data_IF_152377338294
#
_entry.id   IF_152377338294
#
_cell.length_a   1.000
_cell.length_b   1.000
_cell.length_c   1.000
_cell.angle_alpha   90.00
_cell.angle_beta   90.00
_cell.angle_gamma   90.00
#
_symmetry.space_group_name_H-M   'P 1'
#
loop_
_entity.id
_entity.type
_entity.pdbx_description
1 polymer ?
#
# COMPACT_ATOMS: atom_id res chain seq x y z
N UNK A 1 1.46 -12.09 34.47
CA UNK A 1 1.92 -12.86 33.06
C UNK A 1 2.25 -11.77 31.61
N UNK A 2 3.05 -12.70 30.85
CA UNK A 2 2.78 -11.74 29.64
C UNK A 2 1.67 -11.70 28.47
N UNK A 3 1.70 -10.65 27.98
CA UNK A 3 0.00 -10.83 27.14
C UNK A 3 0.40 -10.35 25.93
N UNK A 4 0.39 -11.13 24.85
CA UNK A 4 0.57 -11.18 23.06
C UNK A 4 -0.55 -10.68 22.67
N UNK A 5 -0.55 -9.63 22.49
CA UNK A 5 -2.08 -8.89 21.73
C UNK A 5 -1.76 -8.63 20.03
N UNK A 6 -2.53 -10.03 19.19
CA UNK A 6 -2.00 -9.50 17.78
C UNK A 6 -3.66 -9.07 17.19
N UNK A 7 -3.12 -8.77 15.94
CA UNK A 7 -4.39 -8.20 15.09
C UNK A 7 -5.70 -9.08 14.73
N UNK A 8 -5.39 -9.90 14.30
CA UNK A 8 -6.20 -11.28 13.94
C UNK A 8 -6.42 -12.60 14.49
N UNK A 9 -7.56 -13.39 14.96
CA UNK A 9 -7.35 -14.97 15.34
C UNK A 9 -6.53 -15.51 14.65
N UNK A 10 -6.12 -15.64 13.41
CA UNK A 10 -5.53 -16.25 12.68
C UNK A 10 -3.64 -16.69 13.18
N UNK A 11 -3.48 -14.65 13.34
CA UNK A 11 -2.36 -14.70 13.61
C UNK A 11 -1.79 -15.03 15.27
N UNK A 12 -2.61 -14.97 15.97
CA UNK A 12 -3.05 -15.12 17.05
C UNK A 12 -2.37 -16.54 17.23
N UNK A 13 -3.09 -17.57 16.78
CA UNK A 13 -2.91 -18.86 16.46
C UNK A 13 -1.78 -19.56 16.43
N UNK A 14 -1.52 -18.88 14.87
CA UNK A 14 0.32 -19.29 14.88
C UNK A 14 1.53 -19.05 15.90
N UNK A 15 0.98 -17.67 16.35
CA UNK A 15 2.05 -17.47 17.45
C UNK A 15 1.84 -18.35 18.51
N UNK A 16 0.81 -18.58 19.26
CA UNK A 16 0.50 -19.71 19.73
C UNK A 16 0.98 -20.63 19.88
N UNK A 17 0.84 -21.19 18.31
CA UNK A 17 1.43 -22.62 18.13
C UNK A 17 2.96 -22.56 18.31
N UNK A 18 3.76 -21.44 17.88
CA UNK A 18 4.95 -21.42 18.08
C UNK A 18 5.44 -21.16 19.67
N UNK A 19 4.54 -20.75 20.46
CA UNK A 19 4.79 -20.47 21.61
C UNK A 19 4.72 -21.51 23.12
N UNK A 20 3.90 -23.05 21.95
CA UNK A 20 3.65 -24.47 22.66
C UNK A 20 2.42 -23.96 23.42
N UNK A 21 1.21 -23.30 23.35
CA UNK A 21 0.15 -22.65 23.96
C UNK A 21 -0.97 -23.94 23.46
N UNK A 22 -2.22 -24.28 24.22
CA UNK A 22 -3.07 -24.74 23.32
C UNK A 22 -4.17 -24.87 24.59
N UNK A 23 -4.36 -23.94 25.79
CA UNK A 23 -5.42 -23.60 26.47
C UNK A 23 -6.69 -22.87 25.67
N UNK A 24 -7.62 -22.98 26.08
CA UNK A 24 -8.65 -22.30 25.51
C UNK A 24 -9.60 -21.00 26.28
N UNK A 25 -9.67 -20.42 26.11
CA UNK A 25 -9.75 -19.11 26.80
C UNK A 25 -11.10 -18.73 25.60
N UNK A 26 -12.46 -17.81 26.34
CA UNK A 26 -12.72 -16.84 25.52
C UNK A 26 -12.09 -15.66 24.77
N UNK A 27 -11.89 -15.67 23.75
CA UNK A 27 -11.27 -14.34 22.84
C UNK A 27 -9.63 -14.71 23.21
N UNK A 28 -9.06 -15.79 23.85
CA UNK A 28 -7.95 -15.61 24.18
C UNK A 28 -7.27 -17.35 23.80
N UNK A 29 -6.00 -17.02 23.67
CA UNK A 29 -5.51 -18.72 24.64
C UNK A 29 -4.04 -18.65 25.23
N UNK A 30 -4.42 -19.33 26.23
CA UNK A 30 -3.81 -19.40 28.06
C UNK A 30 -2.90 -20.38 28.12
N UNK A 31 -1.85 -20.08 28.29
CA UNK A 31 -0.75 -21.15 29.08
C UNK A 31 -0.62 -20.33 30.19
N UNK A 32 0.58 -21.12 31.21
CA UNK A 32 0.66 -20.86 32.63
C UNK A 32 1.37 -19.05 32.84
N UNK A 33 2.01 -18.93 31.93
CA UNK A 33 2.40 -17.53 32.23
C UNK A 33 2.40 -16.50 31.02
N UNK A 34 1.90 -17.42 29.89
CA UNK A 34 1.60 -16.20 28.60
C UNK A 34 0.42 -16.35 27.93
N UNK A 35 -0.39 -15.46 27.39
CA UNK A 35 -1.57 -15.52 26.79
C UNK A 35 -1.58 -14.56 25.64
N UNK A 36 -2.53 -15.63 24.52
CA UNK A 36 -2.13 -14.48 23.46
C UNK A 36 -4.01 -14.45 22.69
N UNK A 37 -3.71 -13.00 23.14
CA UNK A 37 -5.11 -12.46 22.03
C UNK A 37 -5.29 -11.98 21.03
N UNK A 38 -5.97 -11.11 20.72
CA UNK A 38 -6.32 -10.94 19.41
C UNK A 38 -7.60 -9.39 19.30
N UNK A 39 -7.07 -8.60 18.22
CA UNK A 39 -8.16 -7.37 17.79
C UNK A 39 -9.22 -8.57 16.87
N UNK A 40 -9.89 -8.12 16.45
CA UNK A 40 -10.46 -7.62 14.66
C UNK A 40 -10.39 -6.39 14.45
N UNK A 41 -9.34 -6.01 14.31
CA UNK A 41 -9.27 -5.06 13.35
C UNK A 41 -9.60 -3.65 14.45
N UNK A 42 -9.74 -2.18 14.31
CA UNK A 42 -9.95 -1.26 15.61
C UNK A 42 -11.25 -1.36 15.60
N UNK A 43 -10.98 -1.29 17.55
CA UNK A 43 -11.86 -2.12 18.33
C UNK A 43 -12.77 -0.52 18.82
N UNK A 44 -11.39 0.44 19.04
CA UNK A 44 -11.76 1.91 19.18
C UNK A 44 -12.48 2.68 18.06
N UNK A 45 -12.94 3.75 17.82
CA UNK A 45 -13.10 4.69 17.31
C UNK A 45 -13.13 6.34 17.76
N UNK A 46 -12.70 7.02 16.90
CA UNK A 46 -12.68 8.91 17.36
C UNK A 46 -14.30 8.85 17.86
N UNK A 47 -15.00 9.37 18.62
CA UNK A 47 -15.94 10.08 19.28
C UNK A 47 -16.61 10.53 18.21
N UNK A 48 -17.91 10.45 17.83
CA UNK A 48 -18.79 11.31 16.90
C UNK A 48 -19.00 12.55 17.66
N UNK A 49 -19.24 13.96 16.62
CA UNK A 49 -19.25 14.85 16.74
C UNK A 49 -20.77 15.57 18.21
N UNK A 50 -21.08 14.45 18.60
CA UNK A 50 -22.13 14.63 19.97
C UNK A 50 -21.49 14.44 20.88
N UNK A 51 -20.70 13.81 21.07
CA UNK A 51 -19.69 13.21 22.30
C UNK A 51 -18.93 15.00 22.22
N UNK A 52 -18.54 15.96 21.81
CA UNK A 52 -17.78 16.94 22.00
C UNK A 52 -19.10 17.92 22.28
N UNK A 53 -20.22 17.95 22.73
CA UNK A 53 -21.24 19.02 22.78
C UNK A 53 -22.23 18.78 21.90
N UNK A 54 -23.86 18.53 22.82
CA UNK A 54 -25.18 18.77 22.15
C UNK A 54 -25.53 19.52 21.21
N UNK A 55 -24.61 20.33 21.03
CA UNK A 55 -24.71 21.69 19.85
C UNK A 55 -24.16 21.16 18.47
N UNK A 56 -23.46 20.10 18.21
CA UNK A 56 -22.83 19.11 17.67
C UNK A 56 -23.82 17.95 16.94
N UNK A 57 -24.95 17.71 17.46
CA UNK A 57 -25.81 16.72 17.23
C UNK A 57 -27.04 17.04 16.22
N UNK A 58 -27.37 16.02 15.56
CA UNK A 58 -28.57 16.75 14.40
C UNK A 58 -29.78 17.21 15.05
N UNK A 59 -30.43 18.27 14.43
CA UNK A 59 -29.96 18.50 12.84
C UNK A 59 -28.52 19.49 13.00
N UNK A 60 -27.92 19.54 11.85
CA UNK A 60 -26.52 19.98 11.55
C UNK A 60 -26.88 21.72 11.44
N UNK A 61 -25.92 22.13 11.58
CA UNK A 61 -26.25 23.85 12.14
C UNK A 61 -25.52 24.14 11.47
N UNK A 62 -25.11 25.51 10.48
CA UNK A 62 -24.15 26.38 10.10
C UNK A 62 -23.18 26.97 11.34
N UNK A 63 -24.14 27.40 12.41
CA UNK A 63 -23.26 28.31 13.40
C UNK A 63 -22.71 27.26 14.37
N UNK A 64 -22.87 26.42 14.29
CA UNK A 64 -22.07 25.30 15.35
C UNK A 64 -21.09 24.39 14.51
N UNK A 65 -20.61 25.20 13.46
CA UNK A 65 -19.85 24.95 12.65
C UNK A 65 -17.95 25.59 13.11
N UNK A 66 -16.88 25.37 13.32
CA UNK A 66 -16.16 24.14 12.96
C UNK A 66 -16.28 23.03 14.64
N UNK A 67 -15.94 22.46 14.37
CA UNK A 67 -16.04 21.07 15.31
C UNK A 67 -14.42 21.05 15.73
N UNK A 68 -13.95 21.82 16.71
CA UNK A 68 -12.60 21.43 17.16
C UNK A 68 -12.38 20.47 18.40
N UNK A 69 -12.53 19.55 18.50
CA UNK A 69 -12.27 18.73 20.20
C UNK A 69 -10.92 19.19 20.71
N UNK A 70 -11.42 20.02 21.74
CA UNK A 70 -10.17 20.18 22.63
C UNK A 70 -9.32 19.04 23.22
N UNK A 71 -10.11 18.01 23.42
CA UNK A 71 -9.64 16.74 24.19
C UNK A 71 -10.76 15.44 23.03
N UNK A 72 -9.65 14.87 22.67
CA UNK A 72 -9.72 13.53 21.77
C UNK A 72 -10.75 12.85 22.64
N UNK A 73 -11.91 12.23 22.27
CA UNK A 73 -12.23 11.04 22.78
C UNK A 73 -12.66 9.68 22.00
N UNK A 74 -12.13 8.56 22.81
CA UNK A 74 -12.62 7.30 21.99
C UNK A 74 -13.36 6.85 22.58
N UNK A 75 -14.44 5.92 21.40
CA UNK A 75 -15.47 5.07 22.30
C UNK A 75 -15.28 3.86 21.85
N UNK A 76 -16.04 2.91 21.99
CA UNK A 76 -15.84 1.39 21.79
C UNK A 76 -16.65 0.97 20.86
N UNK A 77 -16.50 0.63 19.51
CA UNK A 77 -17.38 -0.25 18.10
C UNK A 77 -18.33 -1.01 19.30
N UNK A 78 -19.70 -0.71 18.89
CA UNK A 78 -20.73 -1.58 19.33
C UNK A 78 -20.38 -3.17 18.86
N UNK A 79 -19.87 -3.79 17.85
CA UNK A 79 -19.59 -4.84 17.29
C UNK A 79 -18.57 -5.78 17.71
N UNK A 80 -17.36 -5.03 17.88
CA UNK A 80 -16.47 -5.66 18.86
C UNK A 80 -16.46 -5.55 20.07
N UNK A 81 -17.24 -5.13 20.71
CA UNK A 81 -17.51 -4.89 22.51
C UNK A 81 -17.28 -6.35 23.33
N UNK A 82 -17.40 -7.29 22.68
CA UNK A 82 -17.56 -8.50 23.57
C UNK A 82 -15.77 -8.74 23.55
N UNK A 83 -15.22 -8.71 22.50
CA UNK A 83 -13.79 -8.71 22.19
C UNK A 83 -12.79 -7.55 22.90
N UNK A 84 -13.64 -6.73 22.93
CA UNK A 84 -13.00 -5.19 24.16
C UNK A 84 -13.25 -5.46 25.34
N UNK A 85 -13.95 -6.18 25.73
CA UNK A 85 -14.38 -6.79 27.24
C UNK A 85 -13.02 -8.14 27.42
N UNK A 86 -12.97 -8.64 26.89
CA UNK A 86 -11.76 -9.75 26.88
C UNK A 86 -10.15 -8.88 27.73
N UNK A 87 -10.12 -8.32 26.18
CA UNK A 87 -8.87 -7.48 26.00
C UNK A 87 -8.62 -7.03 27.37
N UNK A 88 -9.43 -5.67 27.38
CA UNK A 88 -9.71 -4.86 28.75
C UNK A 88 -9.36 -6.11 29.95
N UNK A 89 -10.32 -6.97 30.65
CA UNK A 89 -9.55 -8.25 31.32
C UNK A 89 -8.00 -8.15 31.63
N UNK A 90 -7.49 -8.82 30.26
CA UNK A 90 -6.31 -9.17 30.59
C UNK A 90 -5.11 -8.18 30.16
N UNK A 91 -5.61 -7.11 29.95
CA UNK A 91 -4.56 -6.12 30.07
C UNK A 91 -4.44 -5.90 31.29
N UNK A 92 -5.50 -5.81 32.47
CA UNK A 92 -5.30 -5.96 34.08
C UNK A 92 -4.61 -6.73 34.98
N UNK A 93 -4.55 -7.83 34.28
CA UNK A 93 -3.56 -8.82 34.92
C UNK A 93 -2.10 -8.64 33.96
N UNK A 94 -2.09 -8.29 32.85
CA UNK A 94 -0.69 -8.13 32.26
C UNK A 94 0.64 -7.79 32.88
N UNK A 95 1.69 -8.43 33.11
CA UNK A 95 2.84 -7.56 33.75
C UNK A 95 3.35 -6.98 32.96
N UNK A 96 3.04 -7.45 31.14
CA UNK A 96 4.02 -6.82 30.48
C UNK A 96 2.90 -7.34 29.25
N UNK A 97 3.07 -5.91 28.28
CA UNK A 97 2.30 -6.65 26.93
C UNK A 97 3.39 -6.68 25.76
N UNK A 98 3.31 -7.43 24.62
CA UNK A 98 4.08 -7.95 23.35
C UNK A 98 3.13 -7.68 22.33
N UNK A 99 3.04 -6.13 21.64
CA UNK A 99 2.09 -5.79 20.62
C UNK A 99 2.34 -6.48 19.98
N UNK A 100 1.80 -7.65 18.86
CA UNK A 100 1.91 -8.85 17.97
C UNK A 100 1.04 -8.52 16.85
N UNK A 101 0.53 -7.51 16.82
CA UNK A 101 -0.38 -6.96 15.47
C UNK A 101 0.77 -6.90 13.79
N UNK A 102 -0.14 -6.90 13.30
CA UNK A 102 0.49 -6.67 11.86
C UNK A 102 1.87 -5.34 11.76
N UNK A 103 3.05 -5.57 11.17
CA UNK A 103 3.89 -4.82 10.97
C UNK A 103 4.04 -3.34 10.15
N UNK A 104 2.87 -2.97 10.63
CA UNK A 104 2.69 -1.51 9.80
C UNK A 104 2.45 -0.36 11.12
N UNK A 105 1.92 0.79 10.17
CA UNK A 105 1.25 2.01 11.31
C UNK A 105 -0.17 1.65 12.09
N UNK A 106 -0.54 0.60 10.75
CA UNK A 106 -2.22 0.26 11.43
C UNK A 106 -2.45 -0.32 12.46
N UNK A 107 -1.68 -1.35 12.53
CA UNK A 107 -0.97 -2.32 13.55
C UNK A 107 -0.63 -1.73 15.07
N UNK A 108 -0.19 -0.36 14.99
CA UNK A 108 0.83 -0.08 16.12
C UNK A 108 -0.49 0.78 16.95
N UNK A 109 -1.33 1.38 15.75
CA UNK A 109 -2.45 2.38 16.37
C UNK A 109 -3.79 1.35 16.86
N UNK A 110 -3.54 -0.03 16.43
CA UNK A 110 -5.05 -0.62 16.60
C UNK A 110 -4.35 -1.25 18.06
N UNK A 111 -3.25 -1.39 18.58
CA UNK A 111 -2.74 -1.83 20.07
C UNK A 111 -2.52 -0.85 20.71
N UNK A 112 -1.91 0.62 20.53
CA UNK A 112 -1.96 1.33 21.42
C UNK A 112 -2.85 2.24 21.52
N UNK A 113 -4.10 2.20 20.74
CA UNK A 113 -5.06 2.91 21.15
C UNK A 113 -5.76 2.14 22.48
N UNK A 114 -5.72 0.84 22.15
CA UNK A 114 -6.28 -0.25 23.48
C UNK A 114 -5.66 -0.26 24.54
N UNK A 115 -4.07 0.09 24.53
CA UNK A 115 -3.36 0.27 25.60
C UNK A 115 -3.84 1.44 26.57
N UNK A 116 -3.94 2.45 25.58
CA UNK A 116 -4.09 3.76 26.07
C UNK A 116 -5.60 4.17 26.51
N UNK A 117 -6.49 3.50 26.27
CA UNK A 117 -7.85 3.25 26.06
C UNK A 117 -8.21 2.63 27.65
N UNK A 118 -7.26 1.90 27.64
CA UNK A 118 -7.79 0.79 29.08
C UNK A 118 -6.39 1.18 30.30
N UNK A 119 -5.59 2.63 29.86
CA UNK A 119 -4.63 3.04 31.25
C UNK A 119 -4.01 2.04 31.31
N UNK A 120 -3.37 1.20 30.24
CA UNK A 120 -1.80 0.35 30.75
C UNK A 120 -0.49 1.03 30.98
N UNK A 121 -0.08 1.15 31.96
CA UNK A 121 1.15 1.68 32.34
C UNK A 121 2.15 0.41 32.70
N UNK A 122 2.06 -0.91 32.28
CA UNK A 122 2.92 -1.64 32.41
C UNK A 122 4.37 -1.68 31.07
N UNK A 123 5.23 -2.55 31.19
CA UNK A 123 6.30 -2.77 30.13
C UNK A 123 5.90 -2.83 28.69
N UNK A 124 6.03 -2.59 27.57
CA UNK A 124 5.51 -2.99 26.52
C UNK A 124 6.60 -3.34 25.29
N UNK A 125 6.31 -4.31 24.69
CA UNK A 125 7.77 -5.00 23.47
C UNK A 125 6.11 -5.16 22.35
N UNK A 126 7.65 -5.20 21.08
CA UNK A 126 6.90 -5.07 19.84
C UNK A 126 7.11 -6.68 19.61
N UNK A 127 6.68 -7.57 18.70
CA UNK A 127 6.89 -8.60 18.00
C UNK A 127 7.07 -8.31 16.41
N UNK A 128 7.96 -7.75 15.56
CA UNK A 128 7.95 -7.04 14.14
C UNK A 128 7.81 -8.28 13.54
N UNK A 129 6.52 -8.46 12.53
CA UNK A 129 6.58 -10.02 12.06
C UNK A 129 6.49 -9.46 10.47
N UNK A 130 7.23 -9.74 10.12
CA UNK A 130 7.23 -9.47 8.08
C UNK A 130 7.00 -10.54 7.43
N UNK A 131 6.53 -12.20 8.17
CA UNK A 131 5.82 -13.36 7.62
C UNK A 131 5.63 -14.04 8.75
N UNK A 132 4.51 -14.96 8.51
CA UNK A 132 3.71 -16.14 9.39
C UNK A 132 4.20 -17.46 9.01
N UNK A 133 5.24 -17.85 8.63
CA UNK A 133 5.86 -19.03 8.48
C UNK A 133 6.25 -19.17 9.68
N UNK A 134 6.36 -20.62 10.16
CA UNK A 134 6.88 -20.78 11.50
C UNK A 134 8.47 -20.46 12.15
N UNK A 135 9.03 -20.27 10.81
CA UNK A 135 10.84 -20.24 10.62
C UNK A 135 10.51 -18.38 11.20
N UNK A 136 10.04 -17.78 10.38
CA UNK A 136 9.74 -16.26 10.99
C UNK A 136 9.36 -15.94 11.98
N UNK A 137 8.24 -16.57 12.33
CA UNK A 137 7.82 -15.89 13.92
C UNK A 137 8.81 -16.68 14.96
N UNK A 138 9.56 -17.77 14.82
CA UNK A 138 10.41 -18.38 15.93
C UNK A 138 11.85 -17.07 16.11
N UNK A 139 11.63 -16.73 14.73
CA UNK A 139 13.24 -15.45 14.86
C UNK A 139 12.78 -14.42 15.26
N UNK A 140 11.19 -13.65 14.54
CA UNK A 140 10.83 -12.84 15.36
C UNK A 140 10.63 -12.65 17.01
N UNK A 141 10.42 -14.11 17.30
CA UNK A 141 10.12 -13.84 19.09
C UNK A 141 11.25 -14.19 19.63
N UNK A 142 12.59 -14.85 18.96
CA UNK A 142 13.77 -14.60 19.88
C UNK A 142 14.40 -12.97 19.72
N UNK A 143 13.75 -11.96 18.68
CA UNK A 143 14.61 -10.56 18.48
C UNK A 143 13.21 -9.61 18.36
N UNK A 144 12.41 -9.73 19.84
CA UNK A 144 11.20 -9.09 20.33
C UNK A 144 11.70 -7.57 20.48
N UNK A 145 11.86 -6.44 19.74
CA UNK A 145 11.94 -5.29 19.97
C UNK A 145 11.55 -4.50 21.15
N UNK A 146 12.11 -3.41 21.90
CA UNK A 146 11.96 -2.41 22.78
C UNK A 146 10.59 -1.76 22.23
N UNK A 147 9.38 -1.51 22.89
CA UNK A 147 8.00 -0.81 22.25
C UNK A 147 8.63 0.98 21.95
N UNK A 148 9.32 1.30 22.35
CA UNK A 148 9.50 2.54 21.72
C UNK A 148 10.49 2.96 20.51
N UNK A 149 11.00 1.66 20.14
CA UNK A 149 11.33 1.93 18.93
C UNK A 149 10.22 2.14 17.55
N UNK A 150 9.02 1.74 17.81
CA UNK A 150 7.98 1.70 17.11
C UNK A 150 6.70 2.73 17.28
N UNK A 151 7.11 3.39 18.44
CA UNK A 151 5.97 4.16 19.24
C UNK A 151 5.27 5.37 18.45
N UNK A 152 6.50 6.27 17.50
CA UNK A 152 5.79 6.95 16.59
C UNK A 152 5.30 6.87 15.46
N UNK A 153 5.00 5.35 15.05
CA UNK A 153 4.10 4.94 14.33
C UNK A 153 2.73 5.41 14.67
N UNK A 154 2.26 4.93 15.93
CA UNK A 154 1.30 5.26 16.34
C UNK A 154 0.83 7.09 16.70
N UNK A 155 1.72 7.77 16.35
CA UNK A 155 1.57 9.29 16.87
C UNK A 155 1.36 9.61 15.38
N UNK A 156 2.04 9.00 14.44
CA UNK A 156 1.90 9.60 13.06
C UNK A 156 0.03 8.68 12.73
N UNK A 157 0.01 7.64 12.83
CA UNK A 157 -1.20 7.48 12.48
C UNK A 157 -2.32 7.82 13.72
N UNK A 158 -2.47 8.45 14.36
CA UNK A 158 -3.20 9.08 15.48
C UNK A 158 -3.43 10.24 14.96
N UNK A 159 -2.38 11.14 14.35
CA UNK A 159 -2.21 12.79 14.00
C UNK A 159 -3.39 12.52 12.72
N UNK A 160 -3.12 11.18 12.17
CA UNK A 160 -3.75 11.40 10.14
C UNK A 160 -5.29 10.75 10.86
N UNK A 161 -5.82 9.99 11.79
CA UNK A 161 -6.85 9.83 12.25
C UNK A 161 -7.62 10.85 12.77
N UNK A 162 -6.92 11.83 13.16
CA UNK A 162 -7.64 13.26 13.71
C UNK A 162 -7.55 13.98 13.05
N UNK A 163 -6.61 14.22 12.01
CA UNK A 163 -6.83 14.91 10.59
C UNK A 163 -8.31 14.89 9.76
N UNK A 164 -8.18 13.17 9.74
CA UNK A 164 -9.34 12.40 8.88
C UNK A 164 -10.50 13.19 9.35
N UNK A 165 -10.87 12.70 10.73
CA UNK A 165 -12.14 12.92 11.33
C UNK A 165 -12.12 14.47 11.25
N UNK A 166 -11.38 15.71 11.45
CA UNK A 166 -11.42 16.95 10.99
C UNK A 166 -11.71 17.23 10.38
N UNK A 167 -11.04 17.11 9.19
CA UNK A 167 -11.81 17.21 7.34
C UNK A 167 -12.91 16.91 7.60
N UNK A 168 -12.92 15.50 7.56
CA UNK A 168 -14.47 14.74 7.09
C UNK A 168 -15.21 15.26 8.07
N UNK A 169 -15.64 15.11 8.95
CA UNK A 169 -16.52 15.74 9.92
C UNK A 169 -17.04 17.35 9.40
N UNK A 170 -16.07 18.06 9.55
CA UNK A 170 -16.45 19.53 9.00
C UNK A 170 -16.79 19.49 7.51
N UNK A 171 -16.29 19.24 6.76
CA UNK A 171 -16.50 19.83 5.59
C UNK A 171 -17.61 19.36 4.57
N UNK A 172 -18.03 17.51 5.15
CA UNK A 172 -19.42 17.15 5.31
C UNK A 172 -20.20 18.06 5.65
N UNK A 173 -20.52 18.50 6.47
CA UNK A 173 -21.42 18.86 7.26
C UNK A 173 -21.76 20.68 6.39
N UNK A 174 -20.35 21.20 6.39
CA UNK A 174 -20.35 22.46 5.61
C UNK A 174 -21.04 22.36 3.81
N UNK A 175 -20.36 21.23 3.47
CA UNK A 175 -21.05 21.36 1.70
C UNK A 175 -22.20 20.79 1.69
N UNK A 176 -22.81 19.77 2.46
CA UNK A 176 -24.01 18.85 3.22
C UNK A 176 -25.01 20.25 3.24
N UNK A 177 -25.05 21.30 3.98
CA UNK A 177 -25.54 22.45 4.20
C UNK A 177 -25.53 23.32 2.97
N UNK A 178 -24.58 23.70 2.41
CA UNK A 178 -24.79 24.49 0.99
C UNK A 178 -25.99 24.22 0.69
N UNK A 179 -25.28 22.37 0.16
CA UNK A 179 -25.40 22.14 -0.77
C UNK A 179 -27.92 21.93 -0.73
N UNK A 180 -28.07 22.18 0.75
CA UNK A 180 -29.23 21.76 1.13
C UNK A 180 -29.91 23.14 0.95
N UNK A 181 -29.10 24.40 1.34
CA UNK A 181 -29.72 25.53 1.20
C UNK A 181 -29.61 25.72 -0.76
N UNK A 182 -29.25 25.29 -1.32
CA UNK A 182 -29.25 25.16 -2.66
C UNK A 182 -30.45 23.67 -3.18
N UNK A 183 -31.36 23.35 -2.58
CA UNK A 183 -32.06 22.40 -2.76
C UNK A 183 -31.83 20.74 -3.19
N UNK A 184 -30.23 20.61 -2.77
CA UNK A 184 -29.74 19.14 -2.95
C UNK A 184 -29.97 18.12 -1.39
N UNK A 185 -31.02 17.42 -1.40
CA UNK A 185 -30.76 17.25 -0.40
C UNK A 185 -30.18 15.83 0.64
N UNK A 186 -29.06 15.34 -0.52
CA UNK A 186 -28.04 14.31 -0.78
C UNK A 186 -26.96 14.93 0.31
N UNK A 187 -26.36 13.76 1.35
CA UNK A 187 -25.38 14.20 2.23
C UNK A 187 -24.13 14.17 1.25
N UNK A 188 -23.24 15.72 1.57
CA UNK A 188 -21.85 15.40 0.17
C UNK A 188 -20.88 15.44 1.41
N UNK A 189 -20.26 13.98 1.32
CA UNK A 189 -19.59 13.52 1.80
C UNK A 189 -17.97 13.85 1.25
N UNK A 190 -17.13 14.80 2.24
CA UNK A 190 -15.61 15.46 2.08
C UNK A 190 -14.80 14.08 2.92
N UNK A 191 -13.59 13.94 2.24
CA UNK A 191 -12.64 13.25 2.67
C UNK A 191 -11.14 13.40 2.17
N UNK A 192 -10.20 13.23 2.69
CA UNK A 192 -8.93 13.46 2.62
C UNK A 192 -8.35 12.65 1.73
N UNK A 193 -9.37 11.26 1.29
CA UNK A 193 -8.57 10.45 -0.12
C UNK A 193 -9.85 10.78 -0.94
N UNK A 194 -10.82 10.48 -0.61
CA UNK A 194 -12.23 9.93 -1.67
C UNK A 194 -12.21 11.47 -2.47
N UNK A 195 -12.69 12.52 -2.13
CA UNK A 195 -12.77 13.78 -2.39
C UNK A 195 -11.71 13.91 -3.74
N UNK A 196 -10.31 13.99 -3.34
CA UNK A 196 -9.00 14.30 -3.89
C UNK A 196 -9.12 13.56 -5.27
N UNK A 197 -9.26 11.96 -5.16
CA UNK A 197 -9.70 10.77 -6.10
C UNK A 197 -10.51 11.15 -6.89
N UNK A 198 -11.82 11.60 -6.39
CA UNK A 198 -13.02 12.12 -7.29
C UNK A 198 -12.54 13.05 -7.89
N UNK A 199 -11.96 14.21 -7.57
CA UNK A 199 -11.45 15.28 -8.08
C UNK A 199 -10.71 14.39 -9.49
N UNK A 200 -9.77 13.81 -8.98
CA UNK A 200 -8.88 13.41 -10.16
C UNK A 200 -10.05 12.24 -11.73
N UNK A 201 -10.88 11.48 -11.11
CA UNK A 201 -11.65 10.95 -12.09
C UNK A 201 -12.26 12.30 -13.12
N UNK A 202 -13.09 13.07 -12.11
CA UNK A 202 -13.87 14.46 -12.84
C UNK A 202 -13.30 15.08 -14.09
N UNK A 203 -11.67 15.06 -13.33
CA UNK A 203 -10.72 15.94 -14.29
C UNK A 203 -11.11 15.24 -15.46
N UNK A 204 -10.31 13.95 -15.59
CA UNK A 204 -10.12 13.18 -16.74
C UNK A 204 -11.48 13.50 -17.57
N UNK A 205 -12.66 12.67 -17.07
CA UNK A 205 -13.44 12.87 -17.62
C UNK A 205 -13.91 14.03 -18.18
N UNK A 206 -13.45 15.13 -17.75
CA UNK A 206 -13.21 16.30 -18.36
C UNK A 206 -12.81 17.17 -19.75
N UNK A 207 -11.56 16.07 -19.66
CA UNK A 207 -10.59 16.41 -20.72
C UNK A 207 -10.84 15.09 -21.69
N UNK A 208 -11.71 14.39 -21.41
CA UNK A 208 -12.30 13.24 -22.94
C UNK A 208 -12.94 14.35 -23.07
N UNK A 209 -13.92 14.59 -22.15
CA UNK A 209 -15.70 14.79 -23.05
C UNK A 209 -14.56 16.38 -23.95
N UNK A 210 -13.67 17.10 -23.25
CA UNK A 210 -13.30 18.68 -24.31
C UNK A 210 -12.55 18.12 -24.91
N UNK A 211 -11.90 17.21 -25.19
CA UNK A 211 -10.53 16.49 -26.47
C UNK A 211 -10.93 16.80 -27.41
N UNK A 212 -10.29 17.60 -28.60
CA UNK A 212 -10.06 17.89 -29.38
C UNK A 212 -8.78 17.25 -30.44
N UNK A 213 -8.97 16.58 -31.50
CA UNK A 213 -8.01 15.83 -32.07
C UNK A 213 -7.22 17.11 -33.07
N UNK A 214 -6.35 16.76 -32.45
CA UNK A 214 -4.91 17.42 -33.75
C UNK A 214 -3.99 16.50 -34.02
N UNK A 215 -4.67 16.65 -35.49
CA UNK A 215 -3.36 15.85 -36.60
C UNK A 215 -1.79 16.15 -36.48
N UNK A 216 -0.96 15.25 -36.25
CA UNK A 216 0.33 15.21 -36.60
C UNK A 216 0.67 14.20 -37.74
N UNK A 217 2.18 14.32 -38.04
CA UNK A 217 2.71 13.29 -39.06
C UNK A 217 4.15 13.41 -38.76
N UNK A 218 4.13 11.91 -39.12
CA UNK A 218 5.38 11.27 -38.91
C UNK A 218 5.79 10.91 -40.51
N UNK A 219 6.93 11.34 -40.79
CA UNK A 219 7.83 10.94 -41.95
C UNK A 219 8.44 9.43 -41.89
N UNK A 220 8.30 8.17 -42.49
CA UNK A 220 9.41 7.43 -42.27
C UNK A 220 10.05 6.76 -43.79
N UNK A 221 11.37 7.10 -43.56
CA UNK A 221 12.04 5.82 -45.21
C UNK A 221 12.65 4.77 -44.73
N UNK A 222 12.33 4.30 -45.96
CA UNK A 222 12.46 2.51 -45.95
C UNK A 222 13.72 2.65 -46.95
N UNK A 223 14.96 2.43 -46.03
CA UNK A 223 16.28 2.35 -46.91
C UNK A 223 17.15 1.21 -46.36
N UNK A 224 18.27 0.56 -47.59
CA UNK A 224 18.69 -0.50 -47.99
C UNK A 224 19.92 -0.86 -47.86
N UNK A 225 20.76 -1.20 -47.12
CA UNK A 225 22.57 -0.84 -47.20
C UNK A 225 22.71 -2.32 -47.43
N UNK A 226 23.94 -3.06 -48.48
CA UNK A 226 24.14 -4.44 -48.17
C UNK A 226 23.37 -5.50 -47.65
N UNK A 227 22.04 -5.49 -48.58
CA UNK A 227 21.23 -6.35 -48.19
C UNK A 227 20.23 -6.27 -46.81
N UNK A 228 20.68 -5.44 -46.04
CA UNK A 228 20.11 -5.27 -44.30
C UNK A 228 18.87 -4.08 -45.18
N UNK A 229 17.83 -4.17 -44.88
CA UNK A 229 16.63 -3.26 -44.92
C UNK A 229 16.66 -2.66 -43.25
N UNK A 230 16.44 -1.25 -43.27
CA UNK A 230 15.72 -0.75 -41.89
C UNK A 230 15.16 0.87 -42.29
N UNK A 231 14.19 0.92 -41.26
CA UNK A 231 13.36 2.35 -41.21
C UNK A 231 14.47 3.65 -40.39
N UNK A 232 14.07 4.46 -41.37
CA UNK A 232 14.62 5.52 -40.53
C UNK A 232 13.37 6.46 -40.49
N UNK A 233 13.39 7.88 -39.13
CA UNK A 233 12.47 8.11 -39.00
C UNK A 233 13.02 9.78 -38.66
N UNK A 234 11.99 10.26 -39.69
CA UNK A 234 12.21 11.70 -39.72
C UNK A 234 12.27 12.57 -38.46
N UNK A 235 13.08 13.53 -38.54
CA UNK A 235 13.39 14.12 -36.74
C UNK A 235 12.65 15.51 -37.68
N UNK A 236 11.72 16.45 -37.33
CA UNK A 236 10.71 17.45 -37.11
C UNK A 236 11.81 18.54 -36.40
N UNK A 237 11.76 19.49 -37.30
CA UNK A 237 12.53 20.92 -36.46
C UNK A 237 11.46 21.66 -35.43
N UNK A 238 11.83 22.07 -34.22
CA UNK A 238 10.99 22.51 -33.30
C UNK A 238 10.33 23.17 -33.56
N UNK A 239 9.90 24.04 -34.47
CA UNK A 239 9.14 25.14 -35.08
C UNK A 239 7.98 24.58 -35.80
N UNK A 240 8.17 22.92 -36.04
CA UNK A 240 7.13 22.30 -36.38
C UNK A 240 6.65 21.59 -35.57
N UNK A 241 7.24 21.61 -34.26
CA UNK A 241 6.49 20.80 -33.45
C UNK A 241 5.77 21.04 -31.89
N UNK A 242 4.90 20.34 -31.71
CA UNK A 242 4.23 20.79 -30.12
C UNK A 242 4.90 20.35 -29.50
N UNK A 243 4.46 20.50 -28.15
CA UNK A 243 5.61 20.15 -26.73
C UNK A 243 5.53 18.77 -26.28
N UNK A 244 4.96 17.83 -27.33
CA UNK A 244 5.12 16.64 -27.40
C UNK A 244 6.46 15.95 -28.47
N UNK A 245 6.78 16.88 -29.19
CA UNK A 245 7.49 16.76 -30.40
C UNK A 245 7.42 16.19 -31.12
N UNK A 246 6.08 16.16 -31.43
CA UNK A 246 4.89 15.34 -32.81
C UNK A 246 4.91 16.91 -33.90
N UNK A 247 5.44 16.37 -35.04
CA UNK A 247 4.75 17.56 -36.05
C UNK A 247 3.69 17.70 -36.47
N UNK A 248 3.35 18.70 -35.91
CA UNK A 248 2.10 19.41 -36.56
C UNK A 248 1.98 20.13 -37.57
N UNK A 249 3.14 20.70 -38.87
CA UNK A 249 3.08 21.15 -39.76
C UNK A 249 3.05 19.74 -40.97
N UNK A 250 2.32 19.47 -41.98
CA UNK A 250 1.58 19.10 -42.82
C UNK A 250 2.54 19.28 -44.14
N UNK A 251 2.78 20.80 -44.17
CA UNK A 251 3.47 21.01 -45.70
C UNK A 251 5.04 20.76 -45.32
N UNK A 252 5.59 20.66 -43.96
CA UNK A 252 6.83 20.65 -43.87
C UNK A 252 7.12 18.70 -43.98
N UNK A 253 5.94 17.73 -43.44
CA UNK A 253 6.13 16.92 -43.44
C UNK A 253 6.06 16.11 -44.97
N UNK A 254 4.84 17.32 -46.36
CA UNK A 254 5.27 16.47 -47.38
C UNK A 254 6.59 16.83 -48.29
N UNK A 255 6.91 18.17 -47.96
CA UNK A 255 8.14 18.49 -48.68
C UNK A 255 9.17 17.77 -48.16
N UNK A 256 9.16 17.01 -46.89
CA UNK A 256 10.35 16.03 -46.46
C UNK A 256 10.39 14.74 -47.34
N UNK A 257 8.79 14.09 -47.70
CA UNK A 257 8.84 13.36 -48.26
C UNK A 257 8.50 13.24 -49.71
N UNK A 258 8.46 14.53 -50.12
CA UNK A 258 9.27 14.71 -51.97
C UNK A 258 10.27 14.81 -51.82
N UNK A 259 11.21 15.07 -51.12
CA UNK A 259 12.94 15.49 -50.88
C UNK A 259 13.61 14.12 -50.90
N UNK A 260 12.93 12.70 -49.97
CA UNK A 260 12.99 11.68 -49.96
C UNK A 260 12.80 10.83 -51.05
N UNK A 261 11.96 11.08 -51.82
CA UNK A 261 11.56 10.51 -53.25
C UNK A 261 12.19 11.14 -54.25
N UNK A 262 12.65 11.89 -54.47
CA UNK A 262 13.54 12.60 -55.25
C UNK A 262 15.21 11.88 -55.14
N UNK A 263 15.56 11.80 -54.06
CA UNK A 263 16.79 11.18 -53.62
C UNK A 263 16.74 9.87 -53.36
N UNK A 264 17.84 9.36 -54.37
CA UNK A 264 17.78 7.85 -53.97
C UNK A 264 18.92 7.41 -53.18
N UNK A 265 19.24 8.19 -52.16
CA UNK A 265 20.67 7.41 -51.09
C UNK A 265 20.62 8.80 -50.14
N UNK A 266 20.55 8.18 -49.29
CA UNK A 266 21.03 8.90 -47.77
C UNK A 266 22.26 8.74 -47.21
N UNK A 267 23.10 9.58 -46.59
CA UNK A 267 24.41 9.59 -45.68
C UNK A 267 24.31 9.47 -44.02
N UNK A 268 24.89 8.75 -43.76
CA UNK A 268 25.24 8.30 -42.15
C UNK A 268 26.00 9.49 -41.76
N UNK A 269 25.20 10.48 -41.36
CA UNK A 269 26.09 11.85 -40.64
C UNK A 269 27.15 11.48 -39.30
N UNK A 270 26.12 10.50 -37.92
CA UNK A 270 26.47 10.52 -36.97
C UNK A 270 26.41 8.68 -36.75
N UNK A 271 27.24 8.75 -35.52
CA UNK A 271 26.62 7.18 -35.63
C UNK A 271 27.36 6.88 -33.62
N UNK A 272 26.10 6.79 -32.80
CA UNK A 272 26.39 7.03 -31.30
C UNK A 272 26.01 6.14 -30.71
N UNK A 273 26.84 5.40 -29.87
CA UNK A 273 26.91 3.79 -29.65
C UNK A 273 26.90 4.47 -27.82
N UNK A 274 25.72 3.90 -27.50
CA UNK A 274 25.65 3.84 -26.05
C UNK A 274 25.50 2.46 -25.01
N UNK A 275 25.98 2.12 -24.12
CA UNK A 275 26.00 1.10 -23.42
C UNK A 275 25.28 1.71 -22.29
N UNK A 276 23.96 1.20 -22.59
CA UNK A 276 22.95 1.21 -20.82
C UNK A 276 22.75 0.04 -19.96
N UNK A 277 22.75 0.07 -19.01
CA UNK A 277 22.58 -0.86 -18.06
C UNK A 277 20.96 -0.82 -17.53
N UNK A 278 20.70 -1.52 -17.67
CA UNK A 278 18.98 -1.75 -17.60
C UNK A 278 18.75 -2.86 -16.23
N UNK A 279 18.51 -1.97 -14.57
CA UNK A 279 18.94 -3.11 -13.90
C UNK A 279 17.71 -3.68 -13.47
N UNK A 280 18.13 -5.06 -12.76
CA UNK A 280 16.73 -5.83 -12.46
C UNK A 280 15.82 -5.10 -11.47
N UNK A 281 14.22 -5.09 -12.17
CA UNK A 281 13.14 -5.17 -11.20
C UNK A 281 13.33 -5.15 -9.68
N UNK A 282 12.74 -4.81 -8.81
CA UNK A 282 12.34 -4.47 -7.53
C UNK A 282 11.68 -5.68 -7.31
N UNK A 283 11.35 -6.11 -5.93
CA UNK A 283 10.02 -6.98 -5.42
C UNK A 283 8.86 -5.96 -5.33
N UNK A 284 7.82 -6.63 -5.61
CA UNK A 284 6.71 -5.93 -5.61
C UNK A 284 6.16 -5.21 -4.77
N UNK A 285 5.65 -3.98 -4.74
CA UNK A 285 5.25 -3.40 -3.38
C UNK A 285 3.51 -3.68 -3.38
N UNK A 286 2.89 -3.22 -2.68
CA UNK A 286 1.41 -3.80 -2.84
C UNK A 286 0.25 -2.38 -4.76
N UNK A 287 0.64 -1.60 -4.51
CA UNK A 287 0.63 -0.42 -5.31
C UNK A 287 0.92 -1.41 -6.75
N UNK A 288 2.36 -1.63 -7.01
CA UNK A 288 2.85 -2.01 -8.27
C UNK A 288 2.62 -3.64 -8.61
N UNK A 289 2.07 -3.90 -7.53
CA UNK A 289 1.54 -5.92 -8.01
C UNK A 289 0.18 -5.20 -8.41
N UNK A 290 -1.02 -4.23 -7.76
CA UNK A 290 -1.84 -4.42 -8.20
C UNK A 290 -1.91 -3.47 -10.03
N UNK A 291 -0.86 -2.55 -10.20
CA UNK A 291 -1.13 -2.25 -11.73
C UNK A 291 -0.55 -3.56 -11.98
N UNK A 292 0.45 -4.49 -11.82
CA UNK A 292 0.77 -5.33 -12.71
C UNK A 292 -0.18 -6.26 -13.13
N UNK A 293 -1.18 -6.82 -12.48
CA UNK A 293 -2.25 -7.09 -12.27
C UNK A 293 -3.24 -6.97 -12.94
N UNK A 294 -3.73 -5.50 -12.58
CA UNK A 294 -4.54 -4.51 -13.69
C UNK A 294 -4.62 -4.42 -15.23
N UNK A 295 -3.06 -4.36 -15.53
CA UNK A 295 -2.84 -4.16 -16.92
C UNK A 295 -2.28 -5.89 -17.07
N UNK A 296 -1.98 -7.05 -16.89
CA UNK A 296 -2.36 -8.40 -17.61
C UNK A 296 -3.33 -8.83 -17.27
N UNK A 297 -4.18 -9.00 -16.24
CA UNK A 297 -5.64 -9.49 -16.03
C UNK A 297 -6.64 -9.03 -15.80
N UNK A 298 -6.62 -7.81 -15.92
CA UNK A 298 -7.67 -6.46 -15.36
C UNK A 298 -8.26 -6.90 -14.81
N UNK A 299 -7.18 -7.19 -13.46
CA UNK A 299 -7.99 -7.61 -12.12
C UNK A 299 -7.78 -5.97 -11.08
N UNK A 300 -9.22 -6.04 -10.66
CA UNK A 300 -9.35 -4.39 -9.97
C UNK A 300 -8.53 -4.48 -8.61
N UNK A 301 -7.81 -3.25 -7.97
CA UNK A 301 -6.98 -3.26 -7.01
C UNK A 301 -7.67 -4.31 -5.57
N UNK A 302 -9.14 -4.22 -4.86
CA UNK A 302 -9.21 -4.71 -4.37
C UNK A 302 -9.38 -6.24 -4.44
N UNK A 303 -9.62 -7.21 -5.61
CA UNK A 303 -9.39 -8.41 -5.70
C UNK A 303 -7.80 -8.41 -5.42
N UNK A 304 -6.89 -8.25 -6.27
CA UNK A 304 -5.61 -8.34 -5.92
C UNK A 304 -5.26 -8.14 -4.22
N UNK A 305 -5.38 -7.09 -3.68
CA UNK A 305 -5.34 -7.27 -2.15
C UNK A 305 -5.92 -8.10 -1.82
N UNK A 306 -7.25 -8.43 -2.03
CA UNK A 306 -7.75 -10.20 -1.43
C UNK A 306 -7.00 -11.29 -1.61
N UNK A 307 -6.61 -11.64 -2.75
CA UNK A 307 -5.72 -12.41 -3.08
C UNK A 307 -4.58 -12.79 -2.28
N UNK A 308 -3.72 -11.33 -2.15
CA UNK A 308 -2.43 -11.22 -1.94
C UNK A 308 -2.64 -11.41 -0.19
N UNK A 309 -3.78 -11.12 0.01
CA UNK A 309 -4.05 -11.21 2.08
C UNK A 309 -4.03 -12.77 2.43
N UNK A 310 -5.17 -13.75 1.18
CA UNK A 310 -5.06 -15.34 1.42
C UNK A 310 -3.62 -15.87 1.25
N UNK A 311 -3.02 -15.11 0.55
CA UNK A 311 -1.62 -16.04 0.17
C UNK A 311 -0.67 -15.69 1.29
N UNK A 312 -0.98 -14.55 1.92
CA UNK A 312 -0.14 -14.37 2.98
C UNK A 312 -1.01 -15.48 4.58
N UNK A 313 -1.85 -15.18 4.70
CA UNK A 313 -2.58 -15.71 5.93
C UNK A 313 -2.94 -16.76 5.97
N UNK A 314 -3.25 -17.53 4.96
CA UNK A 314 -4.11 -19.14 4.59
C UNK A 314 -2.83 -19.72 4.34
N UNK A 315 -2.07 -19.46 3.27
CA UNK A 315 -1.13 -20.63 2.21
C UNK A 315 0.16 -20.21 3.15
N UNK A 316 0.82 -18.57 3.46
CA UNK A 316 2.05 -18.35 3.91
C UNK A 316 2.55 -18.73 3.42
N UNK A 317 2.32 -18.46 2.04
CA UNK A 317 3.35 -18.26 0.59
C UNK A 317 4.58 -17.16 0.35
N UNK A 318 3.45 -15.91 1.10
CA UNK A 318 4.40 -14.06 0.64
C UNK A 318 4.25 -13.97 1.75
N UNK A 319 5.25 -12.75 1.83
CA UNK A 319 5.39 -11.85 3.04
C UNK A 319 4.04 -11.00 3.21
N UNK A 320 4.43 -9.76 4.37
CA UNK A 320 2.83 -9.20 4.42
C UNK A 320 2.89 -8.06 3.26
N UNK A 321 1.78 -8.38 2.80
CA UNK A 321 1.13 -7.85 1.55
C UNK A 321 0.98 -6.20 1.20
N UNK A 322 0.83 -5.35 2.63
CA UNK A 322 0.54 -3.90 2.34
C UNK A 322 1.50 -3.40 2.72
N UNK A 323 2.60 -3.89 1.71
CA UNK A 323 4.12 -3.34 1.71
C UNK A 323 4.54 -2.15 0.87
N UNK A 324 5.01 -0.78 0.89
CA UNK A 324 5.47 -0.30 0.28
C UNK A 324 6.77 -0.35 -0.69
N UNK A 325 7.37 -1.09 0.19
CA UNK A 325 8.97 -1.39 0.21
C UNK A 325 9.36 -2.60 -1.07
N UNK A 326 9.65 -2.81 -2.10
CA UNK A 326 10.71 -3.47 -2.66
C UNK A 326 11.84 -3.97 -2.17
N UNK A 327 11.89 -3.99 -1.29
CA UNK A 327 13.33 -4.56 -1.07
C UNK A 327 13.15 -5.47 0.13
N UNK A 328 14.05 -6.47 0.31
CA UNK A 328 14.49 -7.41 1.35
C UNK A 328 15.19 -7.07 2.19
N UNK A 329 15.18 -7.70 3.16
CA UNK A 329 16.47 -8.13 4.20
C UNK A 329 17.52 -8.77 3.70
N UNK A 330 18.64 -8.34 4.16
CA UNK A 330 19.90 -8.58 3.68
C UNK A 330 20.20 -10.45 4.18
N UNK A 331 19.03 -11.03 5.28
CA UNK A 331 19.44 -12.23 5.53
C UNK A 331 18.29 -13.01 5.18
N UNK A 332 17.51 -12.74 4.49
CA UNK A 332 16.86 -13.40 3.40
C UNK A 332 17.58 -13.75 3.00
N UNK A 333 18.52 -13.20 2.25
CA UNK A 333 19.05 -13.65 0.91
C UNK A 333 19.47 -15.29 1.34
N UNK A 334 19.86 -15.74 2.10
CA UNK A 334 20.13 -17.32 2.40
C UNK A 334 19.10 -18.35 2.18
N UNK A 335 17.61 -17.61 2.40
CA UNK A 335 16.18 -18.54 1.94
C UNK A 335 16.27 -18.39 0.74
N UNK A 336 16.70 -17.45 -0.03
CA UNK A 336 16.55 -17.15 -1.82
C UNK A 336 16.66 -19.01 -2.71
N UNK A 337 17.64 -19.84 -2.39
CA UNK A 337 17.93 -20.49 -2.92
C UNK A 337 15.89 -22.29 -2.66
N UNK A 338 16.01 -22.04 -1.32
CA UNK A 338 15.06 -22.86 -1.04
C UNK A 338 13.59 -22.09 -1.44
N UNK A 339 13.66 -20.80 -1.57
CA UNK A 339 12.05 -20.13 -2.26
C UNK A 339 12.18 -20.67 -3.67
N UNK A 340 13.61 -20.36 -4.50
CA UNK A 340 13.57 -20.90 -6.01
C UNK A 340 13.56 -22.09 -6.61
N UNK A 341 13.99 -23.29 -5.58
CA UNK A 341 13.62 -24.80 -5.54
C UNK A 341 11.82 -25.08 -5.18
N UNK A 342 11.12 -24.11 -4.07
CA UNK A 342 10.41 -23.90 -4.10
C UNK A 342 9.13 -23.64 -5.02
N UNK A 343 9.61 -22.54 -5.87
CA UNK A 343 8.87 -22.47 -7.26
C UNK A 343 9.19 -23.34 -8.72
N UNK A 344 10.27 -23.76 -8.61
CA UNK A 344 10.62 -24.94 -9.89
C UNK A 344 9.63 -25.87 -9.62
N UNK A 345 9.39 -26.69 -7.96
CA UNK A 345 8.52 -27.39 -7.33
C UNK A 345 6.65 -26.93 -8.37
N UNK A 346 6.78 -25.87 -7.83
CA UNK A 346 5.61 -25.35 -7.96
C UNK A 346 4.60 -25.26 -9.44
N UNK A 347 5.47 -24.67 -10.51
CA UNK A 347 5.62 -24.54 -11.85
C UNK A 347 6.98 -24.45 -12.51
N UNK A 348 6.62 -26.21 -13.30
CA UNK A 348 7.87 -26.52 -13.53
C UNK A 348 8.17 -25.97 -14.67
N UNK A 349 7.36 -24.82 -15.50
CA UNK A 349 7.57 -24.74 -16.85
C UNK A 349 8.73 -23.16 -16.28
N UNK A 350 9.16 -22.82 -14.76
CA UNK A 350 10.03 -21.88 -14.50
C UNK A 350 10.94 -22.39 -14.53
N UNK A 351 11.13 -23.89 -14.28
CA UNK A 351 12.90 -24.38 -14.43
C UNK A 351 13.79 -24.26 -15.24
N UNK A 352 13.97 -24.21 -16.67
CA UNK A 352 14.79 -23.48 -17.27
C UNK A 352 15.39 -22.22 -17.36
N UNK A 353 14.48 -21.52 -16.52
CA UNK A 353 15.35 -20.02 -16.44
C UNK A 353 15.87 -20.04 -14.77
N UNK A 354 15.15 -20.54 -13.77
CA UNK A 354 15.60 -20.72 -13.07
C UNK A 354 17.24 -21.49 -12.94
N UNK A 355 17.93 -22.22 -13.71
CA UNK A 355 18.69 -22.97 -14.43
C UNK A 355 19.79 -22.37 -14.69
N UNK A 356 19.61 -21.14 -15.27
CA UNK A 356 20.37 -20.32 -15.85
C UNK A 356 20.47 -18.89 -15.12
N UNK A 357 20.18 -18.87 -13.89
CA UNK A 357 20.89 -17.91 -13.00
C UNK A 357 22.08 -18.37 -12.68
N UNK A 358 22.54 -16.88 -11.95
CA UNK A 358 23.98 -17.27 -11.24
C UNK A 358 23.97 -17.44 -9.55
N UNK A 359 24.67 -18.01 -9.42
CA UNK A 359 24.74 -18.37 -7.81
C UNK A 359 25.26 -17.36 -6.99
N UNK A 360 26.20 -16.51 -7.32
CA UNK A 360 26.55 -15.35 -7.27
C UNK A 360 26.18 -13.90 -7.40
N UNK A 361 25.61 -14.18 -8.38
CA UNK A 361 24.60 -12.62 -8.64
C UNK A 361 23.73 -12.20 -7.25
N UNK A 362 24.74 -11.17 -6.69
CA UNK A 362 23.70 -10.40 -5.51
C UNK A 362 23.11 -9.54 -6.04
N UNK A 363 21.74 -9.76 -5.59
CA UNK A 363 20.51 -8.53 -6.53
C UNK A 363 20.22 -7.41 -5.12
N UNK A 364 20.31 -6.34 -6.22
CA UNK A 364 19.99 -4.88 -5.36
C UNK A 364 18.68 -5.15 -4.35
N UNK A 365 18.30 -6.00 -4.84
CA UNK A 365 16.89 -6.25 -3.96
C UNK A 365 17.55 -5.74 -1.76
N UNK A 366 18.59 -7.23 -1.49
CA UNK A 366 19.18 -7.32 -0.25
C UNK A 366 19.44 -5.78 0.17
N UNK A 367 18.74 -5.38 0.68
CA UNK A 367 19.44 -3.56 1.56
C UNK A 367 18.32 -3.01 2.56
N UNK A 368 19.15 -3.89 3.98
CA UNK A 368 18.46 -3.24 4.79
C UNK A 368 18.32 -1.97 5.60
N UNK A 369 19.15 -0.86 4.67
CA UNK A 369 18.94 0.55 4.98
C UNK A 369 18.16 1.24 3.63
N UNK A 370 17.42 0.38 3.13
CA UNK A 370 15.82 0.61 2.32
C UNK A 370 14.73 0.27 2.48
N UNK A 371 14.97 -0.75 4.01
CA UNK A 371 13.35 -1.54 4.16
C UNK A 371 12.91 -0.15 5.26
N UNK A 372 11.53 0.35 4.83
CA UNK A 372 10.90 1.35 5.69
C UNK A 372 9.55 0.70 6.37
#
# INVERSE_FOLDING_TARGET
MQLYLCEKPSQARDIARVLGLSGRGEGCIEGDTVTVTWAVGHLLELAAPEAYGEQFGVPWRMESLPVLPENWQMTVKPQTKSQFTVISRLLKRASEVVIATDADREGEVIARELLAYCQYCGPVRRLWLSALDEASVREALANILPGEQTARLYDAGLARGQADWLIGMNLTRLYTLKARASGIPDVLSVGRVQTPTLAMVVRRDQEIAGFVPRPWWQVFAGLEKDGIRFRAVWVAAEQYCDEEKRCVNVQAARAVLQLCQQTPSAVVHEVTRKREKTPAPLCFSLGTLQEACSRKFGMGAQTVLNIAQSLYETHKATTYPRTDCGYLPESMQQESREVLAAMARSDPALTPVLAQLDPGFVSRIWNDKKIT
#
